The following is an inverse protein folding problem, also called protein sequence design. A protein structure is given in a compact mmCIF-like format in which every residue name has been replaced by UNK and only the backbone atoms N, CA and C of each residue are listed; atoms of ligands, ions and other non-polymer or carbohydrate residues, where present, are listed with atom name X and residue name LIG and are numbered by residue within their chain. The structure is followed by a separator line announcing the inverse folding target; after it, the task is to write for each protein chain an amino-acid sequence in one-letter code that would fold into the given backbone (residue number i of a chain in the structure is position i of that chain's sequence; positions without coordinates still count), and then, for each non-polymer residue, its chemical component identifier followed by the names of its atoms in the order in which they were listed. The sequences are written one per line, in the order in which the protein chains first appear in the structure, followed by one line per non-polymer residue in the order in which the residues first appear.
data_IF_908353937028
#
_entry.id   IF_908353937028
#
_cell.length_a   1.000
_cell.length_b   1.000
_cell.length_c   1.000
_cell.angle_alpha   90.00
_cell.angle_beta   90.00
_cell.angle_gamma   90.00
#
_symmetry.space_group_name_H-M   'P 1'
#
loop_
_entity.id
_entity.type
_entity.pdbx_description
1 polymer ?
#
# COMPACT_ATOMS: atom_id res chain seq x y z
N UNK A 1 25.16 -48.01 -21.83
CA UNK A 1 25.92 -47.09 -22.33
C UNK A 1 25.31 -45.96 -22.01
N UNK A 2 26.10 -45.27 -20.57
CA UNK A 2 25.76 -43.76 -20.54
C UNK A 2 26.85 -42.74 -20.50
N UNK A 3 26.26 -41.89 -21.10
CA UNK A 3 26.87 -40.57 -21.41
C UNK A 3 26.25 -39.55 -20.93
N UNK A 4 26.76 -38.57 -19.98
CA UNK A 4 26.55 -37.33 -19.28
C UNK A 4 27.26 -36.25 -19.80
N UNK A 5 26.37 -35.35 -19.40
CA UNK A 5 27.32 -33.91 -18.97
C UNK A 5 28.00 -32.88 -19.72
N UNK A 6 27.35 -31.99 -20.11
CA UNK A 6 28.18 -30.93 -20.99
C UNK A 6 27.99 -30.04 -19.65
N UNK A 7 29.16 -29.63 -19.54
CA UNK A 7 29.60 -28.35 -18.57
C UNK A 7 29.81 -27.01 -19.83
N UNK A 8 29.56 -26.02 -19.56
CA UNK A 8 29.77 -24.74 -20.45
C UNK A 8 30.55 -23.98 -19.74
N UNK A 9 31.57 -23.52 -19.41
CA UNK A 9 32.56 -22.62 -19.06
C UNK A 9 31.80 -20.95 -18.99
N UNK A 10 31.95 -20.56 -17.59
CA UNK A 10 31.86 -19.22 -17.54
C UNK A 10 32.73 -18.33 -18.49
N UNK A 11 31.88 -16.99 -19.05
CA UNK A 11 32.46 -15.78 -19.63
C UNK A 11 32.86 -14.40 -18.53
N UNK A 12 34.52 -14.18 -18.56
CA UNK A 12 34.09 -12.87 -18.26
C UNK A 12 34.06 -11.96 -19.62
N UNK A 13 33.48 -10.45 -19.24
CA UNK A 13 33.66 -9.42 -19.87
C UNK A 13 34.36 -8.39 -19.39
N UNK A 14 35.14 -7.51 -18.65
CA UNK A 14 35.75 -6.02 -18.88
C UNK A 14 35.37 -5.35 -19.83
N UNK A 15 34.21 -4.20 -19.47
CA UNK A 15 34.63 -2.75 -20.83
C UNK A 15 33.71 -2.01 -19.68
N UNK A 16 34.45 -0.76 -19.50
CA UNK A 16 35.29 0.17 -20.05
C UNK A 16 34.65 1.86 -19.58
N UNK A 17 35.47 2.26 -18.93
CA UNK A 17 35.44 3.73 -18.70
C UNK A 17 34.75 4.68 -19.89
N UNK A 18 34.45 5.82 -19.82
CA UNK A 18 34.44 6.61 -20.46
C UNK A 18 34.33 8.07 -19.89
N UNK A 19 35.23 9.06 -19.97
CA UNK A 19 35.67 9.94 -18.99
C UNK A 19 35.19 10.99 -19.72
N UNK A 20 34.58 11.82 -19.92
CA UNK A 20 33.79 12.95 -21.10
C UNK A 20 34.89 14.60 -20.23
N UNK A 21 36.02 14.86 -20.77
CA UNK A 21 36.58 15.85 -20.87
C UNK A 21 35.98 17.35 -20.90
N UNK A 22 35.79 18.09 -19.81
CA UNK A 22 35.21 19.71 -19.86
C UNK A 22 36.05 20.48 -19.49
N UNK A 23 37.11 21.50 -19.84
CA UNK A 23 38.12 21.89 -20.25
C UNK A 23 37.63 23.26 -19.89
N UNK A 24 38.19 24.04 -18.95
CA UNK A 24 38.15 25.36 -19.57
C UNK A 24 37.48 26.50 -18.65
N UNK A 25 37.67 27.20 -17.54
CA UNK A 25 38.90 28.12 -16.74
C UNK A 25 38.76 28.93 -15.89
N UNK A 26 39.82 28.65 -14.66
CA UNK A 26 40.03 30.30 -14.37
C UNK A 26 39.25 30.58 -13.31
N UNK A 27 38.95 30.85 -11.83
CA UNK A 27 39.58 31.76 -11.14
C UNK A 27 40.18 31.05 -10.09
N UNK A 28 41.34 32.30 -9.86
CA UNK A 28 42.68 32.12 -8.68
C UNK A 28 42.19 32.41 -7.64
N UNK A 29 41.51 31.83 -6.34
CA UNK A 29 41.76 32.20 -5.09
C UNK A 29 42.53 31.35 -4.35
N UNK A 30 43.69 32.14 -3.43
CA UNK A 30 44.68 31.48 -3.22
C UNK A 30 44.57 31.52 -1.42
N UNK A 31 44.20 30.31 -0.77
CA UNK A 31 44.46 30.11 0.43
C UNK A 31 45.22 28.53 0.50
N UNK A 32 45.94 28.82 1.50
CA UNK A 32 47.09 28.00 2.20
C UNK A 32 46.55 26.77 2.74
N UNK A 33 47.09 25.31 2.76
CA UNK A 33 46.55 24.42 3.90
C UNK A 33 47.03 24.86 4.89
N UNK A 34 46.18 24.72 5.88
CA UNK A 34 46.86 24.52 7.52
C UNK A 34 46.55 22.91 7.85
N UNK A 35 47.82 22.80 7.79
CA UNK A 35 48.35 21.35 8.39
C UNK A 35 47.38 21.07 10.03
N UNK A 36 46.15 20.57 9.69
CA UNK A 36 45.66 19.60 11.01
C UNK A 36 45.93 18.15 11.23
N UNK A 37 46.71 18.00 12.23
CA UNK A 37 47.46 16.94 12.97
C UNK A 37 46.33 16.18 13.03
N UNK A 38 46.34 14.91 12.33
CA UNK A 38 45.63 13.55 12.78
C UNK A 38 45.74 13.09 13.59
N UNK A 39 44.69 13.53 15.20
CA UNK A 39 44.98 12.54 16.26
C UNK A 39 44.58 11.16 15.72
N UNK A 40 46.03 10.00 16.17
CA UNK A 40 45.61 8.89 16.35
C UNK A 40 44.74 8.61 17.34
N UNK A 41 43.62 7.85 16.77
CA UNK A 41 42.53 6.94 17.81
C UNK A 41 42.96 5.82 18.38
N UNK A 42 42.77 5.74 19.60
CA UNK A 42 42.89 4.63 20.42
C UNK A 42 42.17 3.58 19.85
N UNK A 43 43.02 2.41 19.93
CA UNK A 43 42.03 0.75 19.62
C UNK A 43 41.15 0.39 21.13
N UNK A 44 40.01 0.32 20.40
CA UNK A 44 39.47 -0.63 21.21
C UNK A 44 39.34 -1.47 22.01
N UNK A 45 39.53 -0.78 23.48
CA UNK A 45 39.81 -2.47 24.26
C UNK A 45 38.72 -3.52 24.04
N UNK A 46 39.09 -4.83 24.31
CA UNK A 46 38.35 -5.79 24.05
C UNK A 46 37.38 -5.82 25.67
N UNK A 47 36.10 -5.77 25.58
CA UNK A 47 35.18 -5.22 26.33
C UNK A 47 34.75 -7.18 26.43
N UNK A 48 34.90 -7.69 27.81
CA UNK A 48 34.76 -9.07 27.87
C UNK A 48 33.31 -8.77 28.37
N UNK A 49 32.31 -10.05 27.39
CA UNK A 49 31.34 -9.55 27.26
C UNK A 49 30.81 -10.53 28.53
N UNK A 50 30.39 -10.37 30.14
CA UNK A 50 30.05 -11.44 30.74
C UNK A 50 28.59 -11.64 30.55
N UNK A 51 28.40 -13.54 30.37
CA UNK A 51 27.34 -13.73 30.46
C UNK A 51 26.46 -13.56 31.67
N UNK A 52 24.63 -12.84 31.35
CA UNK A 52 24.09 -12.71 32.14
C UNK A 52 24.09 -14.45 33.05
N UNK A 53 23.56 -14.29 34.12
CA UNK A 53 23.40 -16.07 34.49
C UNK A 53 21.95 -16.23 34.46
N UNK A 54 21.74 -17.36 33.48
CA UNK A 54 20.51 -17.80 32.73
C UNK A 54 19.32 -18.12 33.79
N UNK A 55 18.25 -16.98 33.98
CA UNK A 55 17.03 -17.14 35.15
C UNK A 55 16.25 -18.80 34.86
N UNK A 56 16.01 -19.69 36.15
CA UNK A 56 15.36 -20.28 36.08
C UNK A 56 13.85 -20.06 34.95
N UNK A 57 13.42 -20.74 33.91
CA UNK A 57 12.13 -21.04 33.43
C UNK A 57 11.53 -21.80 33.99
N UNK A 58 10.49 -21.08 34.85
CA UNK A 58 9.48 -21.61 35.55
C UNK A 58 7.71 -22.84 34.88
N UNK A 59 8.09 -23.65 34.63
CA UNK A 59 7.45 -24.59 33.91
C UNK A 59 6.01 -24.45 34.93
N UNK A 60 5.43 -23.58 34.08
CA UNK A 60 3.67 -23.38 34.58
C UNK A 60 3.33 -25.00 33.78
N UNK A 61 2.89 -25.81 34.62
CA UNK A 61 1.95 -27.39 34.04
C UNK A 61 0.55 -26.58 34.45
N UNK A 62 -0.11 -26.32 33.53
CA UNK A 62 -1.40 -25.90 32.99
C UNK A 62 -2.52 -26.81 33.48
N UNK A 63 -3.65 -26.71 33.77
CA UNK A 63 -4.55 -27.53 34.39
C UNK A 63 -5.18 -28.49 33.40
N UNK A 64 -5.10 -29.79 33.84
CA UNK A 64 -5.85 -30.76 33.16
C UNK A 64 -7.10 -30.32 32.43
N UNK A 65 -6.56 -31.50 30.86
CA UNK A 65 -7.33 -31.25 29.95
C UNK A 65 -9.04 -31.74 29.89
N UNK A 66 -9.60 -31.03 29.81
CA UNK A 66 -11.07 -31.31 29.85
C UNK A 66 -11.76 -32.83 29.00
N UNK A 67 -12.45 -33.75 29.74
CA UNK A 67 -12.59 -34.70 28.67
C UNK A 67 -13.51 -34.70 27.35
N UNK A 68 -13.38 -35.17 26.33
CA UNK A 68 -14.38 -34.87 25.14
C UNK A 68 -15.86 -34.85 24.90
N UNK A 69 -15.94 -33.59 25.05
CA UNK A 69 -17.60 -33.53 24.35
C UNK A 69 -17.77 -33.64 23.52
N UNK A 70 -19.05 -34.53 23.48
CA UNK A 70 -19.79 -35.06 22.34
C UNK A 70 -19.70 -34.15 21.16
N UNK A 71 -19.30 -34.63 19.96
CA UNK A 71 -19.45 -34.02 18.83
C UNK A 71 -20.20 -33.39 18.37
N UNK A 72 -20.72 -32.33 18.07
CA UNK A 72 -21.86 -31.65 17.57
C UNK A 72 -21.90 -31.69 16.31
N UNK A 73 -23.41 -32.33 15.59
CA UNK A 73 -23.35 -32.69 13.88
C UNK A 73 -22.85 -31.55 13.29
N UNK A 74 -22.22 -31.81 12.26
CA UNK A 74 -21.33 -30.87 11.02
C UNK A 74 -22.88 -30.07 10.51
N UNK A 75 -22.89 -28.52 10.49
CA UNK A 75 -24.15 -27.88 10.08
C UNK A 75 -23.90 -28.62 8.51
N UNK A 76 -25.31 -28.31 8.05
CA UNK A 76 -25.53 -28.39 6.95
C UNK A 76 -25.14 -27.30 5.82
N UNK A 77 -24.48 -27.15 5.15
CA UNK A 77 -24.02 -26.23 3.69
C UNK A 77 -25.29 -26.10 3.42
N UNK A 78 -25.57 -24.66 3.65
CA UNK A 78 -26.64 -24.15 3.62
C UNK A 78 -26.09 -23.60 2.10
N UNK A 79 -26.44 -23.38 1.12
CA UNK A 79 -26.32 -22.74 -0.45
C UNK A 79 -26.51 -21.45 -0.30
N UNK A 80 -25.22 -20.98 -0.49
CA UNK A 80 -25.78 -19.23 -0.56
C UNK A 80 -27.36 -18.96 -1.35
N UNK A 81 -27.89 -17.69 -0.71
CA UNK A 81 -29.41 -17.67 -1.31
C UNK A 81 -28.86 -16.84 -2.66
N UNK A 82 -29.03 -17.70 -4.02
CA UNK A 82 -28.97 -17.34 -5.50
C UNK A 82 -29.33 -15.78 -6.09
N UNK A 83 -30.07 -14.78 -4.93
CA UNK A 83 -30.92 -13.70 -5.12
C UNK A 83 -31.23 -13.44 -4.14
N UNK A 84 -30.40 -12.57 -3.49
CA UNK A 84 -29.64 -11.32 -2.58
C UNK A 84 -30.03 -10.31 -3.39
N UNK A 85 -31.24 -9.70 -3.39
CA UNK A 85 -31.81 -8.40 -3.69
C UNK A 85 -30.65 -7.25 -3.53
N UNK A 86 -30.75 -6.72 -4.69
CA UNK A 86 -30.00 -5.69 -5.20
C UNK A 86 -29.91 -4.23 -4.29
N UNK A 87 -30.09 -3.98 -2.76
CA UNK A 87 -30.04 -2.93 -1.78
C UNK A 87 -29.06 -2.15 -2.70
N UNK A 88 -29.29 -0.99 -3.72
CA UNK A 88 -28.22 -0.18 -4.28
C UNK A 88 -27.06 -0.48 -4.34
N UNK A 89 -26.55 -1.21 -4.97
CA UNK A 89 -25.73 -1.97 -4.97
C UNK A 89 -24.84 -1.03 -6.12
N UNK A 90 -23.48 -0.48 -5.81
CA UNK A 90 -22.40 0.02 -6.60
C UNK A 90 -22.35 -0.32 -7.87
N UNK A 91 -22.68 0.01 -9.14
CA UNK A 91 -22.23 -0.50 -10.08
C UNK A 91 -20.90 -0.97 -10.43
N UNK A 92 -21.18 -2.44 -11.07
CA UNK A 92 -19.49 -2.82 -11.20
C UNK A 92 -18.75 -1.57 -11.96
N UNK A 93 -17.38 -1.11 -11.77
CA UNK A 93 -16.55 -0.18 -12.49
C UNK A 93 -16.36 -0.73 -13.56
N UNK A 94 -16.65 0.23 -14.82
CA UNK A 94 -15.74 0.10 -16.06
C UNK A 94 -14.94 -0.51 -16.42
N UNK A 95 -14.77 -1.62 -16.99
CA UNK A 95 -13.59 -2.35 -17.13
C UNK A 95 -12.89 -2.04 -18.71
N UNK A 96 -11.83 -1.68 -19.20
CA UNK A 96 -11.87 -1.52 -20.25
C UNK A 96 -10.13 -1.78 -20.63
N UNK A 97 -9.15 -2.71 -21.78
CA UNK A 97 -7.80 -2.73 -21.73
C UNK A 97 -7.37 -3.71 -21.08
N UNK A 98 -8.17 -4.51 -19.77
CA UNK A 98 -8.06 -5.54 -19.65
C UNK A 98 -7.91 -7.28 -20.22
N UNK A 99 -7.05 -7.39 -20.85
CA UNK A 99 -6.90 -8.51 -21.99
C UNK A 99 -7.27 -10.25 -21.58
N UNK A 100 -6.99 -9.84 -20.33
CA UNK A 100 -7.21 -11.50 -19.81
C UNK A 100 -7.31 -11.40 -18.60
N UNK A 101 -8.07 -11.09 -17.63
CA UNK A 101 -8.89 -11.69 -16.26
C UNK A 101 -8.45 -13.12 -15.83
N UNK A 102 -7.88 -12.85 -14.95
CA UNK A 102 -7.59 -13.96 -14.17
C UNK A 102 -8.58 -14.70 -13.00
N UNK A 103 -9.27 -15.83 -13.44
CA UNK A 103 -10.03 -16.30 -12.67
C UNK A 103 -9.27 -17.05 -11.70
N UNK A 104 -9.43 -17.15 -10.05
CA UNK A 104 -8.77 -18.02 -9.34
C UNK A 104 -9.35 -17.82 -7.71
N UNK A 105 -8.82 -19.14 -7.57
CA UNK A 105 -9.80 -19.69 -5.69
C UNK A 105 -8.51 -18.55 -4.96
N UNK A 106 -9.17 -18.00 -4.84
CA UNK A 106 -7.97 -17.29 -3.12
C UNK A 106 -8.43 -17.86 -1.65
N UNK A 107 -6.91 -17.99 -1.31
CA UNK A 107 -6.51 -17.74 0.36
C UNK A 107 -7.00 -16.38 0.75
N UNK A 108 -8.50 -16.38 1.73
CA UNK A 108 -8.41 -15.06 2.23
C UNK A 108 -7.69 -14.92 3.54
N UNK A 109 -7.29 -14.11 3.77
CA UNK A 109 -7.08 -13.42 5.30
C UNK A 109 -7.41 -12.17 5.76
N UNK A 110 -6.94 -11.72 6.48
CA UNK A 110 -7.26 -10.14 6.84
C UNK A 110 -5.91 -9.31 7.77
N UNK A 111 -5.65 -8.39 7.97
CA UNK A 111 -4.73 -7.84 9.12
C UNK A 111 -5.03 -6.51 9.23
N UNK A 112 -5.18 -6.18 10.54
CA UNK A 112 -5.15 -4.61 11.07
C UNK A 112 -4.12 -4.45 11.44
N UNK A 113 -4.19 -2.73 11.94
CA UNK A 113 -2.94 -2.13 12.45
C UNK A 113 -3.37 -2.04 14.05
N UNK A 114 -2.63 -2.62 15.09
CA UNK A 114 -2.85 -2.12 16.33
C UNK A 114 -2.99 -0.76 16.76
N UNK A 115 -3.74 -0.14 17.13
CA UNK A 115 -3.51 1.44 17.45
C UNK A 115 -2.83 1.54 18.70
N UNK A 116 -2.00 2.48 18.63
CA UNK A 116 -1.29 3.00 19.48
C UNK A 116 -2.14 4.09 20.60
N UNK A 117 -2.65 3.54 21.87
CA UNK A 117 -3.58 4.45 22.46
C UNK A 117 -3.08 4.99 23.42
N UNK A 118 -3.21 6.40 23.83
CA UNK A 118 -2.93 7.45 24.31
C UNK A 118 -3.34 6.55 25.75
N UNK A 119 -2.30 6.63 26.68
CA UNK A 119 -2.71 6.45 28.16
C UNK A 119 -2.14 7.83 28.81
N UNK A 120 -2.51 7.76 30.25
CA UNK A 120 -2.70 9.33 30.62
C UNK A 120 -1.11 9.47 31.04
N UNK A 121 -0.71 10.93 31.27
CA UNK A 121 0.23 11.80 30.62
C UNK A 121 1.19 11.50 31.78
N UNK A 122 1.57 10.71 32.13
CA UNK A 122 2.93 10.59 33.02
C UNK A 122 3.82 9.55 32.98
N UNK A 123 3.47 8.60 31.91
CA UNK A 123 4.52 7.86 31.35
C UNK A 123 4.75 7.47 29.92
N UNK A 124 5.37 8.24 28.64
CA UNK A 124 5.40 8.07 27.38
C UNK A 124 6.46 9.48 27.00
N UNK A 125 6.40 8.49 25.39
CA UNK A 125 7.52 8.98 25.05
C UNK A 125 6.66 9.91 23.89
N UNK A 126 7.37 11.34 23.44
CA UNK A 126 6.27 12.31 22.61
C UNK A 126 6.79 11.38 21.07
N UNK A 127 5.98 11.74 20.51
CA UNK A 127 6.35 11.77 19.14
C UNK A 127 5.35 12.79 18.48
N UNK A 128 6.68 12.98 17.06
CA UNK A 128 5.70 14.74 16.44
C UNK A 128 5.70 13.88 15.24
N UNK A 129 4.40 14.22 14.59
CA UNK A 129 3.78 14.06 13.45
C UNK A 129 4.11 14.99 12.82
N UNK A 130 3.73 15.11 11.35
CA UNK A 130 4.12 16.45 10.12
C UNK A 130 2.90 15.80 9.78
N UNK A 131 1.57 16.96 9.65
CA UNK A 131 0.52 17.03 8.80
C UNK A 131 0.47 17.02 7.50
N UNK A 132 -0.23 16.59 7.15
CA UNK A 132 -0.45 16.84 5.13
C UNK A 132 0.06 18.84 5.27
N UNK A 133 -0.34 19.50 5.89
CA UNK A 133 0.20 20.60 5.56
C UNK A 133 1.89 21.17 5.68
N UNK A 134 2.30 19.97 6.41
CA UNK A 134 3.86 20.10 6.56
C UNK A 134 4.06 20.41 8.08
N UNK A 135 3.16 20.98 8.88
CA UNK A 135 3.18 21.42 10.25
C UNK A 135 2.98 20.48 11.26
N UNK A 136 3.96 20.02 12.44
CA UNK A 136 4.49 19.45 13.50
C UNK A 136 3.45 19.53 13.84
N UNK A 137 2.82 18.31 14.58
CA UNK A 137 1.94 18.00 15.83
C UNK A 137 2.50 16.98 16.46
N UNK A 138 2.21 17.09 18.07
CA UNK A 138 2.75 16.31 19.26
C UNK A 138 2.08 15.43 19.28
N UNK A 139 2.31 13.84 19.90
CA UNK A 139 1.38 13.02 20.53
C UNK A 139 2.26 12.58 21.49
N UNK A 140 1.84 12.20 22.63
CA UNK A 140 2.21 11.41 23.76
C UNK A 140 2.12 9.62 23.69
N UNK A 141 3.06 9.11 23.78
CA UNK A 141 2.59 7.20 23.31
C UNK A 141 3.20 6.91 24.70
N UNK A 142 2.72 5.71 24.96
CA UNK A 142 3.47 4.55 26.50
C UNK A 142 4.87 4.15 25.46
N UNK A 143 5.80 3.30 26.74
CA UNK A 143 6.76 2.93 26.05
C UNK A 143 6.36 1.41 24.78
N UNK A 144 5.36 0.79 25.40
CA UNK A 144 4.90 -0.57 24.87
C UNK A 144 4.15 -0.02 23.35
N UNK A 145 3.65 1.12 23.56
CA UNK A 145 3.02 1.59 22.16
C UNK A 145 3.86 1.71 20.92
N UNK A 146 4.72 2.81 21.94
CA UNK A 146 6.04 3.17 21.05
C UNK A 146 6.77 1.94 20.53
N UNK A 147 7.10 1.15 20.82
CA UNK A 147 7.78 -0.04 20.22
C UNK A 147 6.89 -0.84 19.38
N UNK A 148 5.16 -0.70 19.64
CA UNK A 148 4.60 -1.64 18.45
C UNK A 148 4.26 -0.75 17.42
N UNK A 149 4.40 0.50 17.49
CA UNK A 149 4.44 1.80 16.62
C UNK A 149 5.87 1.34 15.40
N UNK A 150 6.50 1.50 16.42
CA UNK A 150 8.11 1.06 15.77
C UNK A 150 8.15 -0.04 14.76
N UNK A 151 7.53 -1.37 15.16
CA UNK A 151 7.40 -2.19 14.46
C UNK A 151 6.15 -2.40 13.33
N UNK A 152 5.35 -1.87 13.65
CA UNK A 152 4.41 -1.93 12.67
C UNK A 152 4.39 -0.57 11.51
N UNK A 153 5.34 0.23 12.09
CA UNK A 153 5.55 1.17 11.11
C UNK A 153 4.13 2.40 11.03
N UNK A 154 3.64 2.46 12.08
CA UNK A 154 2.17 2.87 11.93
C UNK A 154 1.48 3.16 13.64
N UNK A 155 1.20 4.30 13.86
CA UNK A 155 0.99 4.96 14.84
C UNK A 155 -0.73 5.61 15.14
N UNK A 156 -1.33 5.39 16.24
CA UNK A 156 -2.81 6.43 16.29
C UNK A 156 -2.10 7.59 17.79
N UNK A 157 -2.41 8.55 17.14
CA UNK A 157 -2.69 9.78 18.09
C UNK A 157 -4.20 10.12 18.60
N UNK A 158 -4.69 10.54 19.79
CA UNK A 158 -5.71 11.03 19.80
C UNK A 158 -5.21 12.62 20.39
N UNK A 159 -5.53 13.64 19.92
CA UNK A 159 -5.55 15.15 19.86
C UNK A 159 -6.46 15.42 20.31
N UNK A 160 -6.08 16.45 21.10
CA UNK A 160 -6.53 17.36 22.21
C UNK A 160 -8.50 17.45 22.41
N UNK A 161 -9.00 16.95 21.11
CA UNK A 161 -10.80 17.46 20.85
C UNK A 161 -10.69 15.82 20.80
N UNK A 162 -10.36 15.32 21.00
CA UNK A 162 -10.61 13.62 20.73
C UNK A 162 -10.26 13.01 19.32
N UNK A 163 -10.06 13.71 18.36
CA UNK A 163 -10.33 12.85 17.12
C UNK A 163 -9.03 11.83 17.29
N UNK A 164 -9.17 11.04 16.29
CA UNK A 164 -8.25 9.36 15.65
C UNK A 164 -7.42 10.44 15.01
N UNK A 165 -6.19 10.28 14.95
CA UNK A 165 -5.09 10.91 13.78
C UNK A 165 -4.14 9.84 13.96
N UNK A 166 -4.38 9.29 12.49
CA UNK A 166 -3.37 8.18 12.11
C UNK A 166 -2.07 8.42 11.62
N UNK A 167 -0.76 7.77 12.04
CA UNK A 167 0.32 8.78 11.33
C UNK A 167 1.25 7.21 10.95
N UNK A 168 2.18 7.45 9.73
CA UNK A 168 3.26 6.16 9.88
C UNK A 168 4.53 6.85 9.62
N UNK A 169 5.59 5.68 9.96
CA UNK A 169 6.87 6.14 9.85
C UNK A 169 7.81 6.20 9.06
N UNK A 170 8.01 7.53 8.43
CA UNK A 170 8.87 7.66 7.35
C UNK A 170 10.66 7.46 7.57
N UNK A 171 11.20 7.56 8.86
CA UNK A 171 12.41 7.02 9.14
C UNK A 171 11.82 6.59 10.60
N UNK A 172 13.49 6.43 11.25
CA UNK A 172 13.34 6.42 12.68
C UNK A 172 13.54 8.21 13.22
N UNK A 173 12.46 7.89 14.25
CA UNK A 173 11.63 9.38 14.68
C UNK A 173 10.95 10.18 13.64
N UNK A 174 10.61 10.41 12.35
CA UNK A 174 10.15 11.07 11.61
C UNK A 174 8.72 10.02 11.34
N UNK A 175 7.71 11.59 11.45
CA UNK A 175 6.51 10.69 11.34
C UNK A 175 5.63 11.33 10.16
N UNK A 176 4.40 10.93 9.35
CA UNK A 176 3.84 11.79 8.80
C UNK A 176 2.59 11.50 9.25
N UNK A 177 1.36 12.62 9.27
CA UNK A 177 0.03 12.22 9.13
C UNK A 177 -0.49 11.22 7.91
N UNK A 178 -1.36 10.56 8.07
CA UNK A 178 -2.31 9.88 7.00
C UNK A 178 -3.03 10.66 6.50
N UNK A 179 -3.83 10.79 5.17
CA UNK A 179 -4.82 10.68 4.94
C UNK A 179 -6.36 10.67 5.40
N UNK A 180 -7.41 11.17 5.76
CA UNK A 180 -8.43 10.94 6.41
C UNK A 180 -9.07 9.69 5.82
N UNK A 181 -9.49 8.94 6.64
CA UNK A 181 -10.09 7.45 6.17
C UNK A 181 -8.91 6.59 5.69
N UNK A 182 -7.94 7.06 5.97
CA UNK A 182 -6.61 6.28 5.47
C UNK A 182 -6.60 5.63 7.39
N UNK A 183 -5.86 4.46 7.16
CA UNK A 183 -5.70 4.07 8.90
C UNK A 183 -3.93 2.88 8.96
N UNK A 184 -3.19 3.20 7.77
CA UNK A 184 -2.00 1.95 7.02
C UNK A 184 -1.20 2.93 6.30
N UNK A 185 0.09 2.83 6.15
CA UNK A 185 0.58 2.81 5.06
C UNK A 185 1.43 1.37 4.50
N UNK A 186 0.61 1.03 3.15
CA UNK A 186 1.56 0.14 2.70
C UNK A 186 2.48 0.37 1.48
N UNK A 187 2.60 -0.66 0.48
CA UNK A 187 3.69 -0.41 -0.56
C UNK A 187 3.87 0.80 -1.08
N UNK A 188 5.36 1.68 -1.81
CA UNK A 188 4.62 2.61 -2.62
C UNK A 188 4.40 3.82 -1.10
N UNK A 189 4.16 3.85 -0.82
CA UNK A 189 3.83 4.95 -0.06
C UNK A 189 2.11 5.50 0.04
N UNK A 190 1.66 4.19 -0.24
CA UNK A 190 0.30 4.21 -0.59
C UNK A 190 -1.06 4.62 0.84
N UNK A 191 -1.52 5.28 1.26
CA UNK A 191 -2.47 5.08 1.98
C UNK A 191 -3.49 4.61 2.24
N UNK A 192 -3.31 3.23 3.07
CA UNK A 192 -4.34 2.39 2.92
C UNK A 192 -5.45 2.38 3.77
N UNK A 193 -6.61 1.87 2.58
CA UNK A 193 -8.13 2.37 3.43
C UNK A 193 -9.13 0.95 3.88
N UNK A 194 -9.25 0.96 4.89
CA UNK A 194 -10.25 -0.35 5.67
C UNK A 194 -11.41 -0.49 4.61
N UNK A 195 -11.10 -1.96 3.90
CA UNK A 195 -12.63 -3.25 3.46
C UNK A 195 -12.45 -2.41 1.57
N UNK A 196 -11.02 -1.58 1.37
CA UNK A 196 -10.68 -1.44 -0.44
C UNK A 196 -9.61 -1.81 -0.70
N UNK A 197 -8.55 -1.60 0.18
CA UNK A 197 -7.20 -2.26 0.22
C UNK A 197 -6.67 -3.76 0.73
N UNK A 198 -6.25 -4.39 -0.25
CA UNK A 198 -5.29 -5.91 -0.19
C UNK A 198 -3.76 -5.66 -0.43
N UNK A 199 -3.73 -6.43 0.62
CA UNK A 199 -2.08 -7.07 0.31
C UNK A 199 -1.73 -8.29 -0.50
N UNK A 200 -1.01 -8.62 -1.37
CA UNK A 200 -1.34 -9.52 -2.45
C UNK A 200 -0.09 -9.96 -3.01
N UNK A 201 0.50 -11.06 -3.85
CA UNK A 201 1.97 -11.06 -4.38
C UNK A 201 1.91 -10.54 -5.65
N UNK A 202 2.68 -9.29 -5.42
CA UNK A 202 2.79 -8.40 -6.81
C UNK A 202 4.03 -8.99 -7.58
N UNK A 203 4.34 -10.12 -7.55
CA UNK A 203 4.66 -11.25 -8.72
C UNK A 203 3.68 -11.56 -9.81
N UNK A 204 2.68 -11.85 -9.04
CA UNK A 204 1.37 -12.25 -9.81
C UNK A 204 0.17 -11.55 -10.47
N UNK A 205 0.00 -10.60 -9.22
CA UNK A 205 -0.60 -9.89 -9.23
C UNK A 205 -0.36 -8.36 -8.96
N UNK A 206 -0.16 -7.14 -10.39
CA UNK A 206 0.62 -6.23 -9.81
C UNK A 206 -0.13 -4.65 -8.94
N UNK A 207 1.11 -4.12 -8.70
CA UNK A 207 0.50 -3.27 -7.84
C UNK A 207 -0.87 -2.30 -8.80
N UNK A 208 -1.75 -1.98 -8.16
CA UNK A 208 -3.58 -0.98 -8.21
C UNK A 208 -3.94 -2.08 -8.89
N UNK A 209 -4.14 -3.45 -9.56
CA UNK A 209 -5.02 -4.09 -10.14
C UNK A 209 -6.59 -4.45 -9.13
N UNK A 210 -7.69 -4.72 -9.88
CA UNK A 210 -8.86 -4.60 -9.28
C UNK A 210 -9.22 -5.85 -8.78
N UNK A 211 -9.61 -6.68 -7.74
CA UNK A 211 -10.30 -7.80 -7.53
C UNK A 211 -11.46 -7.57 -7.09
N UNK A 212 -12.46 -9.11 -7.51
CA UNK A 212 -13.40 -8.98 -7.53
C UNK A 212 -14.03 -10.26 -6.69
N UNK A 213 -14.43 -9.85 -5.08
CA UNK A 213 -14.88 -10.95 -4.87
C UNK A 213 -16.37 -11.13 -4.42
N UNK A 214 -16.86 -11.84 -5.52
CA UNK A 214 -18.61 -12.42 -5.28
C UNK A 214 -18.99 -12.26 -3.67
N UNK A 215 -18.69 -13.59 -2.95
CA UNK A 215 -18.95 -13.97 -1.96
C UNK A 215 -18.90 -12.70 -0.80
N UNK A 216 -17.77 -11.50 -1.25
CA UNK A 216 -17.83 -10.64 -0.17
C UNK A 216 -19.41 -9.54 -0.65
N UNK A 217 -19.65 -9.82 -1.39
CA UNK A 217 -20.76 -8.81 -1.78
C UNK A 217 -22.38 -8.30 -0.83
N UNK A 218 -22.15 -7.38 -0.20
CA UNK A 218 -23.18 -7.43 1.05
C UNK A 218 -22.83 -8.13 2.52
N UNK A 219 -21.68 -8.29 2.30
CA UNK A 219 -20.95 -9.30 3.83
C UNK A 219 -20.91 -7.64 4.77
N UNK A 220 -21.54 -7.99 5.67
CA UNK A 220 -21.99 -6.95 6.62
C UNK A 220 -21.16 -6.95 8.54
N UNK A 221 -20.34 -6.20 8.55
CA UNK A 221 -19.70 -5.94 9.89
C UNK A 221 -20.51 -5.46 10.78
N UNK A 222 -19.90 -5.69 12.09
CA UNK A 222 -20.58 -5.66 13.66
C UNK A 222 -20.74 -3.73 13.74
N UNK A 223 -20.23 -2.74 12.71
CA UNK A 223 -20.69 -1.67 12.45
C UNK A 223 -21.38 -1.30 11.37
N UNK A 224 -22.35 -2.10 10.65
CA UNK A 224 -22.71 -2.04 10.13
C UNK A 224 -22.18 -1.32 8.53
N UNK A 225 -20.90 -1.29 8.59
CA UNK A 225 -20.68 -1.17 6.81
C UNK A 225 -20.44 -2.57 6.45
N UNK A 226 -21.55 -2.43 4.51
CA UNK A 226 -21.51 -3.40 3.96
C UNK A 226 -20.01 -3.39 2.86
N UNK A 227 -19.33 -4.68 2.52
CA UNK A 227 -18.33 -4.89 1.44
C UNK A 227 -19.47 -4.53 0.18
N UNK A 228 -18.68 -4.11 -0.54
CA UNK A 228 -19.48 -4.03 -2.32
C UNK A 228 -18.37 -5.08 -2.95
N UNK A 229 -17.33 -5.92 -3.01
CA UNK A 229 -16.85 -6.86 -3.60
C UNK A 229 -15.46 -6.73 -4.04
N UNK A 230 -15.33 -5.23 -4.25
CA UNK A 230 -14.37 -4.97 -4.86
C UNK A 230 -13.51 -4.05 -4.19
N UNK A 231 -11.99 -4.53 -4.66
CA UNK A 231 -10.83 -4.12 -3.52
C UNK A 231 -9.96 -3.93 -4.70
N UNK A 232 -8.72 -3.42 -4.26
CA UNK A 232 -7.56 -2.78 -4.87
C UNK A 232 -6.04 -3.61 -4.46
N UNK A 233 -5.57 -4.09 -5.11
CA UNK A 233 -4.13 -4.70 -4.50
C UNK A 233 -2.83 -3.09 -4.39
N UNK A 234 -3.33 -2.95 -2.90
CA UNK A 234 -2.38 -1.45 -2.36
C UNK A 234 -1.15 -1.36 -2.37
N UNK A 235 -0.88 -3.30 -1.72
CA UNK A 235 -0.24 -3.41 -0.65
C UNK A 235 0.69 -4.89 -0.94
N UNK A 236 1.69 -5.25 -0.13
CA UNK A 236 2.52 -6.61 -0.34
C UNK A 236 3.16 -7.19 0.77
N UNK A 237 3.10 -8.53 1.20
CA UNK A 237 3.95 -8.67 2.39
C UNK A 237 4.36 -9.85 2.15
N UNK A 238 5.46 -9.72 3.31
CA UNK A 238 6.55 -11.42 2.77
C UNK A 238 5.71 -12.56 3.08
N UNK A 239 4.67 -12.98 3.15
CA UNK A 239 4.33 -13.81 3.60
C UNK A 239 3.29 -14.60 2.82
N UNK A 240 2.76 -13.02 1.74
CA UNK A 240 1.30 -13.33 1.18
C UNK A 240 2.13 -13.72 -0.83
N UNK A 241 2.28 -14.76 -0.79
CA UNK A 241 2.83 -15.28 -1.94
C UNK A 241 1.26 -16.34 -2.82
N UNK A 242 1.59 -16.25 -4.29
CA UNK A 242 0.58 -17.12 -5.11
C UNK A 242 -0.74 -16.10 -4.69
N UNK A 243 -1.39 -17.59 -4.48
CA UNK A 243 -3.27 -17.04 -4.48
C UNK A 243 -3.70 -16.45 -3.09
N UNK A 244 -2.48 -16.22 -2.29
CA UNK A 244 -3.09 -15.56 -0.85
C UNK A 244 -3.29 -14.54 -0.83
N UNK A 245 -3.81 -13.74 -0.29
CA UNK A 245 -4.76 -12.09 -0.50
C UNK A 245 -4.79 -11.89 0.96
N UNK A 246 -4.25 -10.98 1.90
CA UNK A 246 -4.77 -9.95 2.98
C UNK A 246 -5.82 -9.07 2.68
N UNK A 247 -6.54 -8.96 3.67
CA UNK A 247 -7.69 -7.66 3.30
C UNK A 247 -7.30 -6.69 4.47
N UNK A 248 -6.78 -5.54 4.07
CA UNK A 248 -6.61 -4.53 5.21
C UNK A 248 -8.25 -4.02 5.75
N UNK A 249 -8.60 -4.24 7.13
CA UNK A 249 -9.78 -4.28 7.91
C UNK A 249 -9.38 -2.98 8.75
N UNK A 250 -8.16 -2.50 8.85
CA UNK A 250 -7.98 -1.39 9.79
C UNK A 250 -8.08 -1.77 11.30
N UNK A 251 -9.40 -2.23 12.20
CA UNK A 251 -9.30 -2.39 13.21
C UNK A 251 -9.87 -3.51 13.67
N UNK A 252 -8.79 -4.23 15.14
CA UNK A 252 -9.40 -5.18 15.82
C UNK A 252 -10.10 -6.18 15.68
N UNK A 253 -11.84 -5.07 16.02
CA UNK A 253 -12.87 -5.65 15.72
C UNK A 253 -13.31 -5.62 14.76
N UNK A 254 -12.98 -5.19 13.37
CA UNK A 254 -13.56 -5.86 12.13
C UNK A 254 -12.60 -6.96 11.93
N UNK A 255 -11.59 -6.91 12.68
CA UNK A 255 -10.92 -8.21 12.32
C UNK A 255 -11.11 -9.54 12.63
N UNK A 256 -11.87 -9.02 14.11
CA UNK A 256 -12.12 -10.43 14.78
C UNK A 256 -13.39 -10.82 14.09
N UNK A 257 -14.45 -9.77 13.95
CA UNK A 257 -15.87 -10.02 12.97
C UNK A 257 -15.64 -10.82 11.52
N UNK A 258 -14.15 -10.89 10.98
CA UNK A 258 -14.12 -10.81 9.53
C UNK A 258 -13.82 -12.55 9.66
N UNK A 259 -12.62 -12.87 10.63
CA UNK A 259 -12.51 -14.00 10.96
C UNK A 259 -13.17 -15.12 11.66
N UNK A 260 -14.44 -14.89 11.74
CA UNK A 260 -15.33 -15.48 12.43
C UNK A 260 -16.36 -16.09 11.22
N UNK A 261 -16.33 -15.01 9.91
CA UNK A 261 -16.99 -15.86 8.91
C UNK A 261 -16.36 -16.41 7.82
N UNK A 262 -15.08 -15.96 7.79
CA UNK A 262 -13.96 -16.16 6.17
C UNK A 262 -13.49 -17.78 6.46
N UNK A 263 -13.55 -18.29 8.00
CA UNK A 263 -12.78 -19.73 8.47
C UNK A 263 -12.40 -20.65 6.88
N UNK A 264 -11.28 -20.35 7.11
CA UNK A 264 -10.62 -21.41 5.61
C UNK A 264 -10.99 -21.62 4.46
N UNK A 265 -12.10 -20.89 3.88
CA UNK A 265 -12.93 -20.62 2.88
C UNK A 265 -11.83 -19.93 1.43
N UNK A 266 -11.71 -21.05 0.30
CA UNK A 266 -11.32 -20.25 -0.95
C UNK A 266 -12.84 -19.83 -1.58
N UNK A 267 -11.93 -18.65 -2.11
CA UNK A 267 -13.50 -17.57 -3.00
C UNK A 267 -12.76 -17.53 -4.13
N UNK A 268 -13.80 -17.72 -4.69
CA UNK A 268 -14.27 -17.97 -6.44
C UNK A 268 -13.79 -16.22 -6.37
N UNK A 269 -12.83 -16.09 -7.08
CA UNK A 269 -12.49 -14.61 -7.42
C UNK A 269 -11.92 -14.31 -8.97
N UNK A 270 -12.24 -12.68 -9.77
CA UNK A 270 -11.86 -12.43 -10.90
C UNK A 270 -10.83 -11.59 -10.47
N UNK A 271 -9.48 -11.24 -10.88
CA UNK A 271 -8.73 -10.22 -10.63
C UNK A 271 -8.68 -9.57 -12.37
N UNK A 272 -8.56 -8.39 -12.08
CA UNK A 272 -8.16 -7.51 -13.53
C UNK A 272 -6.99 -7.05 -13.06
N UNK A 273 -5.81 -7.25 -14.09
CA UNK A 273 -4.38 -6.75 -13.69
C UNK A 273 -4.93 -5.11 -14.24
N UNK A 274 -3.70 -4.63 -13.43
CA UNK A 274 -3.66 -2.79 -14.21
C UNK A 274 -3.29 -3.25 -15.69
N UNK A 275 -4.22 -2.30 -16.85
CA UNK A 275 -3.99 -2.49 -17.64
C UNK A 275 -2.34 -1.85 -18.21
N UNK A 276 -1.85 -2.61 -19.56
CA UNK A 276 -0.19 -1.47 -19.64
C UNK A 276 -0.87 -0.68 -20.39
N UNK A 277 -0.65 0.79 -20.20
CA UNK A 277 -0.74 1.79 -20.95
C UNK A 277 0.56 2.43 -21.82
N UNK A 278 0.39 2.94 -23.10
CA UNK A 278 1.53 3.94 -23.59
C UNK A 278 2.18 4.94 -23.08
N UNK A 279 3.54 5.17 -22.98
CA UNK A 279 4.04 5.98 -22.09
C UNK A 279 3.65 7.43 -22.27
N UNK A 280 3.16 7.55 -23.27
CA UNK A 280 2.60 9.10 -23.45
C UNK A 280 1.19 9.25 -22.70
N UNK A 281 0.42 8.57 -22.18
CA UNK A 281 -0.74 7.90 -21.84
C UNK A 281 -0.61 7.83 -20.27
N UNK A 282 0.50 7.64 -19.69
CA UNK A 282 0.89 6.47 -18.52
C UNK A 282 1.02 7.75 -17.38
N UNK A 283 -0.36 7.76 -16.48
CA UNK A 283 -0.95 8.19 -15.38
C UNK A 283 0.20 8.42 -14.52
N UNK A 284 1.25 7.61 -14.48
CA UNK A 284 2.34 7.70 -13.47
C UNK A 284 3.49 8.43 -13.63
N UNK A 285 3.64 9.39 -14.69
CA UNK A 285 4.06 10.47 -15.25
C UNK A 285 3.37 12.10 -15.67
N UNK A 286 3.86 12.96 -14.82
CA UNK A 286 2.92 14.24 -15.26
C UNK A 286 3.17 14.47 -16.44
N UNK A 287 3.69 14.21 -17.48
CA UNK A 287 3.13 14.45 -19.20
C UNK A 287 1.84 13.08 -19.64
N UNK A 288 2.03 12.12 -19.10
CA UNK A 288 0.93 10.92 -19.17
C UNK A 288 -0.61 11.73 -18.56
N UNK A 289 -0.33 11.62 -17.19
CA UNK A 289 -1.27 12.51 -16.20
C UNK A 289 -1.81 13.36 -16.80
N UNK A 290 -1.05 14.66 -17.28
CA UNK A 290 -1.78 16.17 -17.58
C UNK A 290 -2.73 15.59 -18.85
N UNK A 291 -2.25 14.46 -19.36
CA UNK A 291 -2.56 13.98 -21.06
C UNK A 291 -4.10 13.90 -20.54
N UNK A 292 -4.74 12.81 -19.69
CA UNK A 292 -5.80 11.86 -19.24
C UNK A 292 -6.78 12.67 -19.08
N UNK A 293 -6.25 13.94 -17.86
CA UNK A 293 -6.75 15.28 -17.27
C UNK A 293 -7.44 15.95 -18.54
N UNK A 294 -6.71 16.37 -19.24
CA UNK A 294 -6.94 16.96 -20.10
C UNK A 294 -7.91 16.08 -20.79
N UNK A 295 -7.92 14.49 -21.80
CA UNK A 295 -8.71 14.23 -22.59
C UNK A 295 -10.16 14.13 -21.51
N UNK A 296 -10.18 13.92 -20.13
CA UNK A 296 -11.14 13.53 -19.07
C UNK A 296 -11.61 15.12 -19.12
N UNK A 297 -11.37 16.23 -19.10
CA UNK A 297 -11.75 17.53 -19.17
C UNK A 297 -11.79 18.07 -17.68
N UNK A 298 -10.42 17.89 -16.91
CA UNK A 298 -10.86 17.91 -15.87
C UNK A 298 -8.87 19.15 -15.74
N UNK A 299 -8.50 18.85 -16.65
CA UNK A 299 -7.44 19.92 -16.71
C UNK A 299 -7.13 20.36 -18.16
N UNK A 300 -7.29 22.03 -18.49
CA UNK A 300 -7.59 22.82 -19.69
C UNK A 300 -5.74 22.36 -20.03
N UNK A 301 -5.92 22.24 -21.91
CA UNK A 301 -4.92 22.35 -22.30
C UNK A 301 -3.87 23.41 -22.32
N UNK A 302 -2.34 23.89 -21.62
CA UNK A 302 -1.89 24.86 -22.04
C UNK A 302 -1.80 25.42 -23.14
N UNK A 303 -1.58 26.49 -23.22
CA UNK A 303 -1.36 27.28 -24.63
C UNK A 303 0.25 27.21 -24.56
N UNK A 304 0.58 26.05 -25.63
CA UNK A 304 1.75 26.21 -26.45
C UNK A 304 2.55 25.02 -25.54
N UNK A 305 3.76 24.70 -25.23
CA UNK A 305 4.57 23.41 -24.87
C UNK A 305 4.48 24.00 -23.27
N UNK A 306 4.22 24.86 -22.84
CA UNK A 306 4.09 24.25 -21.05
C UNK A 306 3.92 23.84 -20.57
N UNK A 307 4.99 23.45 -19.21
CA UNK A 307 4.79 22.54 -18.73
C UNK A 307 3.61 22.76 -17.12
N UNK A 308 2.83 21.42 -17.42
CA UNK A 308 1.44 21.59 -16.33
C UNK A 308 3.09 21.66 -14.76
N UNK A 309 2.38 22.60 -14.03
CA UNK A 309 2.94 22.87 -12.73
C UNK A 309 2.39 21.38 -11.48
N UNK A 310 3.10 20.99 -10.92
CA UNK A 310 2.67 19.49 -10.04
C UNK A 310 1.47 19.55 -9.13
N UNK A 311 1.65 21.34 -8.82
CA UNK A 311 0.30 21.86 -8.15
C UNK A 311 -0.59 21.68 -8.41
N UNK A 312 -1.65 22.19 -9.96
CA UNK A 312 -2.04 22.51 -10.93
C UNK A 312 -2.97 20.82 -11.29
N UNK A 313 -1.88 19.98 -11.78
CA UNK A 313 -1.74 18.31 -11.46
C UNK A 313 -2.52 17.77 -10.57
N UNK A 314 -2.08 18.49 -9.48
CA UNK A 314 -2.70 17.96 -8.22
C UNK A 314 -4.03 18.16 -7.91
N UNK A 315 -4.34 20.14 -8.18
CA UNK A 315 -5.71 20.11 -7.98
C UNK A 315 -6.40 18.89 -9.04
N UNK A 316 -6.15 19.04 -9.88
CA UNK A 316 -7.09 18.34 -11.19
C UNK A 316 -7.21 16.95 -11.05
N UNK A 317 -6.67 16.27 -10.23
CA UNK A 317 -6.40 14.91 -9.93
C UNK A 317 -7.57 14.69 -8.72
N UNK A 318 -7.24 15.48 -7.58
CA UNK A 318 -8.81 15.89 -6.68
C UNK A 318 -9.98 15.87 -7.32
N UNK A 319 -10.20 16.90 -8.68
CA UNK A 319 -11.46 16.97 -9.13
C UNK A 319 -11.87 15.67 -10.31
N UNK A 320 -11.32 14.76 -10.78
CA UNK A 320 -11.38 13.80 -11.16
C UNK A 320 -11.29 12.86 -10.12
N UNK A 321 -10.91 12.38 -9.21
CA UNK A 321 -11.01 11.42 -7.99
C UNK A 321 -12.77 11.67 -7.51
N UNK A 322 -12.87 12.73 -6.96
CA UNK A 322 -14.75 13.30 -6.84
C UNK A 322 -15.46 12.46 -7.87
N UNK A 323 -14.86 12.53 -8.94
CA UNK A 323 -16.43 12.05 -9.63
C UNK A 323 -16.09 10.53 -10.04
N UNK A 324 -15.06 10.00 -9.41
CA UNK A 324 -15.20 8.50 -9.30
C UNK A 324 -16.13 7.89 -7.98
N UNK A 325 -16.76 7.04 -8.04
CA UNK A 325 -17.18 6.94 -6.16
C UNK A 325 -16.23 5.60 -5.65
N UNK A 326 -15.83 5.12 -6.25
CA UNK A 326 -14.77 4.48 -6.00
C UNK A 326 -13.61 4.65 -4.99
N UNK A 327 -12.82 5.96 -5.49
CA UNK A 327 -11.65 6.17 -5.45
C UNK A 327 -12.12 7.26 -3.92
N UNK A 328 -11.43 6.25 -2.60
CA UNK A 328 -11.55 6.76 -1.40
C UNK A 328 -11.23 8.29 -1.53
N UNK A 329 -11.29 9.18 -0.15
CA UNK A 329 -11.02 10.37 -0.39
C UNK A 329 -9.56 10.36 0.56
N UNK A 330 -9.27 9.67 1.22
CA UNK A 330 -7.60 9.11 1.71
C UNK A 330 -6.63 9.03 0.57
N UNK A 331 -6.77 8.70 -0.96
CA UNK A 331 -6.33 8.95 -2.02
C UNK A 331 -6.24 10.19 -2.66
N UNK A 332 -7.01 11.36 -2.05
CA UNK A 332 -6.70 12.25 -2.68
C UNK A 332 -5.53 13.28 -2.57
N UNK A 333 -5.37 13.53 -4.63
CA UNK A 333 -4.36 14.06 -5.04
C UNK A 333 -2.99 13.16 -4.92
N UNK A 334 -3.21 12.18 -4.53
CA UNK A 334 -1.96 11.01 -4.90
C UNK A 334 -2.60 10.28 -6.47
N UNK A 335 -1.95 10.62 -7.15
CA UNK A 335 -2.10 9.72 -8.53
C UNK A 335 -1.43 8.53 -8.58
N UNK A 336 -0.69 8.15 -7.88
CA UNK A 336 0.09 7.26 -7.72
C UNK A 336 -0.56 5.80 -7.20
N UNK A 337 -1.86 6.45 -6.38
CA UNK A 337 -2.50 5.21 -5.26
C UNK A 337 -3.11 4.67 -6.27
N UNK A 338 -3.63 3.27 -5.04
CA UNK A 338 -3.51 2.30 -5.84
C UNK A 338 -5.22 2.30 -6.53
N UNK A 339 -6.26 2.84 -5.99
CA UNK A 339 -7.18 2.80 -6.57
C UNK A 339 -7.73 3.92 -8.10
N UNK A 340 -6.72 5.00 -7.74
CA UNK A 340 -6.87 6.39 -8.34
C UNK A 340 -6.36 6.04 -9.38
N UNK A 341 -4.99 4.97 -9.66
CA UNK A 341 -3.96 4.66 -10.55
C UNK A 341 -4.95 3.73 -11.38
N UNK A 342 -5.52 2.99 -10.96
CA UNK A 342 -6.26 2.04 -11.66
C UNK A 342 -7.69 2.74 -12.91
N UNK A 343 -8.43 3.76 -12.10
CA UNK A 343 -9.26 4.93 -12.88
C UNK A 343 -8.71 5.74 -13.71
N UNK A 344 -7.27 6.37 -13.45
CA UNK A 344 -6.77 7.03 -14.27
C UNK A 344 -6.03 6.34 -15.73
N UNK A 345 -5.48 5.18 -15.42
CA UNK A 345 -5.79 3.90 -16.30
C UNK A 345 -6.77 3.65 -17.17
N UNK A 346 -8.10 3.52 -16.51
CA UNK A 346 -9.30 3.54 -17.46
C UNK A 346 -9.50 4.43 -18.47
N UNK A 347 -9.51 5.42 -17.68
CA UNK A 347 -9.83 6.71 -18.33
C UNK A 347 -8.85 6.88 -19.65
N UNK A 348 -7.32 6.79 -19.68
CA UNK A 348 -6.51 6.99 -20.49
C UNK A 348 -6.84 5.94 -21.67
N UNK A 349 -7.32 4.55 -21.82
CA UNK A 349 -7.55 3.12 -22.62
C UNK A 349 -8.42 3.83 -23.45
N UNK A 350 -10.04 4.34 -22.42
CA UNK A 350 -11.52 5.16 -23.19
C UNK A 350 -10.94 6.01 -24.43
N UNK A 351 -10.20 6.94 -23.68
CA UNK A 351 -9.91 8.46 -24.56
C UNK A 351 -9.21 7.88 -25.46
N UNK A 352 -7.91 7.42 -25.84
CA UNK A 352 -7.41 6.25 -26.43
C UNK A 352 -8.03 6.11 -27.38
N UNK A 353 -8.96 5.03 -27.33
CA UNK A 353 -10.15 4.08 -28.57
C UNK A 353 -11.04 5.22 -28.76
N UNK A 354 -11.42 5.61 -28.12
CA UNK A 354 -12.31 7.11 -28.74
C UNK A 354 -11.63 7.71 -29.60
N UNK A 355 -10.70 8.70 -29.59
CA UNK A 355 -9.70 8.89 -31.19
C UNK A 355 -9.26 8.31 -31.95
N UNK A 356 -9.30 6.88 -31.83
CA UNK A 356 -9.22 5.78 -32.76
C UNK A 356 -10.40 5.63 -33.49
N UNK A 357 -11.08 5.21 -33.18
CA UNK A 357 -12.64 5.72 -33.50
C UNK A 357 -13.32 6.90 -34.70
N UNK A 358 -12.67 7.89 -34.05
CA UNK A 358 -13.29 9.02 -34.82
C UNK A 358 -12.22 9.42 -36.00
N UNK A 359 -10.83 8.88 -36.18
CA UNK A 359 -9.97 9.27 -36.47
C UNK A 359 -10.58 7.91 -38.03
N UNK A 360 -10.87 6.81 -37.52
CA UNK A 360 -11.73 5.91 -38.66
C UNK A 360 -12.80 6.99 -39.72
N UNK A 361 -14.04 7.73 -38.71
CA UNK A 361 -14.82 8.02 -38.95
C UNK A 361 -14.76 8.90 -39.96
N UNK A 362 -13.75 10.08 -40.27
CA UNK A 362 -13.36 10.69 -41.11
C UNK A 362 -13.07 10.52 -42.61
N UNK A 363 -12.15 9.30 -42.64
CA UNK A 363 -11.54 8.57 -44.17
C UNK A 363 -13.12 8.44 -44.74
#
# INVERSE_FOLDING_TARGET
MNLKGIHRPAWWWVAAAGLALISCSDTTEKDAPREEAVAEKPAPEAVEEKAAPESPIEVHTGPAEPEPAEKPAAPEKKAAPKDAAADEGMAMPEIVGVESPIDTDIRWTAYYIAPVTKTEPEEGRTLTFTDLAGKKIRYTVTGKSFHRAEMEAVAVGIDKDGKKRFGYRVSEGVWRELPEGSMGMGNKVNALVPLVHIAADQGTYPYGSLVHVPDAVGFEFGDGKKMNGYFWVADSGGRIEGDHFDLFVGQSQVYSGFLDTVKHQHHQTTIYPLPKVEKAWDPRNNAGLARVLIATGHLSAPAGEEKVGDEILREAVVGFQKDQPFIPAAEYGDPDAATTLWFLTQAAIQEKQKAASESTSSE
#
